data_IF_896456144325
#
_entry.id   IF_896456144325
#
_cell.length_a   1.000
_cell.length_b   1.000
_cell.length_c   1.000
_cell.angle_alpha   90.00
_cell.angle_beta   90.00
_cell.angle_gamma   90.00
#
_symmetry.space_group_name_H-M   'P 1'
#
loop_
_entity.id
_entity.type
_entity.pdbx_description
1 polymer ?
#
# COMPACT_ATOMS: atom_id res chain seq x y z
N UNK A 1 -14.39 3.21 -34.74
CA UNK A 1 -14.83 3.01 -33.38
C UNK A 1 -14.28 3.85 -32.38
N UNK A 2 -15.29 4.72 -32.05
CA UNK A 2 -14.86 5.87 -31.05
C UNK A 2 -14.91 5.58 -29.71
N UNK A 3 -13.73 5.88 -28.43
CA UNK A 3 -13.27 5.56 -27.55
C UNK A 3 -14.42 6.53 -26.80
N UNK A 4 -15.33 5.83 -26.11
CA UNK A 4 -15.75 7.07 -24.90
C UNK A 4 -14.79 7.60 -23.78
N UNK A 5 -14.93 8.57 -23.28
CA UNK A 5 -14.05 9.35 -22.44
C UNK A 5 -13.80 8.46 -21.33
N UNK A 6 -15.05 7.66 -20.76
CA UNK A 6 -14.92 6.64 -19.87
C UNK A 6 -13.65 5.44 -20.27
N UNK A 7 -14.30 4.94 -21.15
CA UNK A 7 -12.50 4.09 -21.67
C UNK A 7 -11.71 4.39 -21.34
N UNK A 8 -11.28 5.87 -22.54
CA UNK A 8 -9.97 6.11 -21.92
C UNK A 8 -9.65 6.51 -20.42
N UNK A 9 -9.99 6.34 -19.20
CA UNK A 9 -9.67 6.34 -17.76
C UNK A 9 -9.90 4.96 -17.57
N UNK A 10 -10.70 4.22 -17.86
CA UNK A 10 -10.15 2.60 -17.86
C UNK A 10 -9.28 2.18 -18.30
N UNK A 11 -8.50 2.42 -19.07
CA UNK A 11 -7.33 2.09 -20.06
C UNK A 11 -5.74 2.36 -19.14
N UNK A 12 -6.51 3.28 -19.11
CA UNK A 12 -5.48 4.46 -18.08
C UNK A 12 -4.79 3.89 -16.34
N UNK A 13 -6.29 3.40 -15.80
CA UNK A 13 -5.95 2.99 -14.69
C UNK A 13 -5.82 1.61 -14.62
N UNK A 14 -5.88 0.90 -15.81
CA UNK A 14 -5.44 -0.50 -15.61
C UNK A 14 -3.99 -0.49 -16.47
N UNK A 15 -3.65 0.20 -16.63
CA UNK A 15 -2.24 0.81 -17.31
C UNK A 15 -1.46 0.59 -16.36
N UNK A 16 -2.17 1.76 -15.55
CA UNK A 16 -0.85 2.90 -14.72
C UNK A 16 -1.33 1.99 -12.96
N UNK A 17 -2.13 1.46 -12.72
CA UNK A 17 -2.40 1.36 -11.66
C UNK A 17 -2.54 -0.25 -10.94
N UNK A 18 -4.18 -0.85 -11.75
CA UNK A 18 -3.78 -2.73 -12.25
C UNK A 18 -3.17 -3.58 -12.36
N UNK A 19 -2.06 -2.70 -13.61
CA UNK A 19 -1.32 -3.59 -13.88
C UNK A 19 0.32 -3.84 -12.75
N UNK A 20 0.93 -2.63 -12.63
CA UNK A 20 1.46 -2.68 -11.90
C UNK A 20 0.86 -3.32 -10.49
N UNK A 21 0.40 -2.69 -10.13
CA UNK A 21 -0.20 -3.79 -8.77
C UNK A 21 -0.42 -4.94 -8.90
N UNK A 22 -0.78 -5.88 -9.54
CA UNK A 22 -0.84 -7.01 -10.01
C UNK A 22 0.45 -7.49 -10.08
N UNK A 23 1.48 -6.99 -11.03
CA UNK A 23 2.83 -7.06 -11.40
C UNK A 23 3.51 -7.14 -10.26
N UNK A 24 3.46 -6.66 -9.21
CA UNK A 24 3.99 -6.36 -7.69
C UNK A 24 3.68 -7.19 -6.90
N UNK A 25 2.33 -7.39 -6.69
CA UNK A 25 2.33 -8.68 -5.59
C UNK A 25 2.37 -9.62 -6.35
N UNK A 26 2.30 -10.18 -7.88
CA UNK A 26 3.18 -11.50 -8.18
C UNK A 26 4.31 -11.39 -7.52
N UNK A 27 5.65 -10.31 -7.73
CA UNK A 27 6.69 -9.98 -7.52
C UNK A 27 6.83 -10.82 -5.55
N UNK A 28 6.12 -10.03 -4.88
CA UNK A 28 6.15 -9.74 -3.72
C UNK A 28 5.91 -11.22 -2.92
N UNK A 29 4.39 -11.97 -3.27
CA UNK A 29 4.48 -13.23 -3.21
C UNK A 29 5.46 -14.06 -3.15
N UNK A 30 6.38 -14.00 -4.29
CA UNK A 30 6.96 -14.99 -4.96
C UNK A 30 8.65 -15.14 -4.39
N UNK A 31 8.72 -13.98 -3.29
CA UNK A 31 10.34 -13.61 -2.20
C UNK A 31 9.92 -14.28 -1.37
N UNK A 32 11.37 -15.13 -0.88
CA UNK A 32 11.46 -16.29 0.26
C UNK A 32 11.13 -14.79 1.36
N UNK A 33 10.66 -15.80 2.08
CA UNK A 33 10.06 -14.75 3.84
C UNK A 33 11.40 -15.17 4.54
N UNK A 34 12.11 -14.02 5.03
CA UNK A 34 12.55 -13.92 5.68
C UNK A 34 12.58 -13.04 7.00
N UNK A 35 11.90 -13.39 8.31
CA UNK A 35 11.99 -12.79 9.60
C UNK A 35 10.63 -13.09 9.99
N UNK A 36 10.30 -13.62 11.37
CA UNK A 36 9.32 -14.34 12.31
C UNK A 36 9.29 -12.47 13.25
N UNK A 37 8.15 -12.55 13.69
CA UNK A 37 7.46 -11.87 15.09
C UNK A 37 7.57 -10.37 15.10
N UNK A 38 6.56 -10.11 15.57
CA UNK A 38 5.70 -8.69 15.71
C UNK A 38 5.67 -7.43 14.79
N UNK A 39 4.76 -7.79 13.79
CA UNK A 39 3.70 -7.20 12.76
C UNK A 39 2.54 -7.50 12.69
N UNK A 40 2.18 -8.51 13.21
CA UNK A 40 0.51 -9.24 13.22
C UNK A 40 -0.48 -8.11 13.96
N UNK A 41 -0.15 -7.77 14.58
CA UNK A 41 -0.56 -6.15 15.71
C UNK A 41 -0.77 -5.05 14.76
N UNK A 42 -0.02 -4.40 14.29
CA UNK A 42 0.05 -3.44 13.43
C UNK A 42 -0.86 -3.77 11.98
N UNK A 43 -0.89 -4.63 11.71
CA UNK A 43 -1.32 -4.31 10.12
C UNK A 43 -3.02 -4.28 10.25
N UNK A 44 -3.90 -4.24 11.66
CA UNK A 44 -5.16 -4.63 11.55
C UNK A 44 -5.27 -2.77 11.63
N UNK A 45 -4.24 -1.94 11.84
CA UNK A 45 -4.39 -0.59 12.95
C UNK A 45 -4.49 0.06 11.40
N UNK A 46 -3.25 -0.80 10.45
CA UNK A 46 -2.76 0.11 9.14
C UNK A 46 -3.75 -0.50 8.15
N UNK A 47 -4.63 -1.01 8.28
CA UNK A 47 -6.00 -1.41 7.49
C UNK A 47 -6.65 0.11 8.00
N UNK A 48 -7.24 -0.01 9.11
CA UNK A 48 -8.17 1.24 9.57
C UNK A 48 -7.83 2.36 9.57
N UNK A 49 -6.12 2.94 9.54
CA UNK A 49 -5.91 4.31 9.14
C UNK A 49 -5.62 4.50 7.63
N UNK A 50 -5.76 3.54 6.84
CA UNK A 50 -6.34 3.45 5.49
C UNK A 50 -7.56 3.88 5.02
N UNK A 51 -8.37 3.15 6.03
CA UNK A 51 -9.84 3.20 5.63
C UNK A 51 -10.50 4.38 5.96
N UNK A 52 -10.38 5.00 7.22
CA UNK A 52 -9.97 6.39 7.52
C UNK A 52 -9.46 7.67 6.76
N UNK A 53 -8.42 7.39 6.27
CA UNK A 53 -7.75 8.57 5.66
C UNK A 53 -8.22 8.53 4.06
N UNK A 54 -8.42 7.24 3.77
CA UNK A 54 -9.23 7.58 2.20
C UNK A 54 -10.70 8.50 2.36
N UNK A 55 -11.58 7.78 2.82
CA UNK A 55 -12.92 8.19 3.90
C UNK A 55 -12.52 9.59 3.55
N UNK A 56 -11.39 10.45 4.18
CA UNK A 56 -11.11 12.16 4.38
C UNK A 56 -10.88 12.41 3.36
N UNK A 57 -10.45 12.05 2.58
CA UNK A 57 -9.79 12.24 0.81
C UNK A 57 -8.50 12.40 0.89
N UNK A 58 -7.66 11.93 1.81
CA UNK A 58 -5.94 11.96 2.19
C UNK A 58 -5.53 11.52 0.89
N UNK A 59 -4.14 11.77 0.94
CA UNK A 59 -3.24 11.70 -0.28
C UNK A 59 -2.84 10.15 0.42
N UNK A 60 -2.14 9.01 -0.46
CA UNK A 60 -1.88 7.92 0.24
C UNK A 60 -0.26 8.12 1.32
N UNK A 61 0.65 9.14 0.54
CA UNK A 61 1.45 9.29 1.55
C UNK A 61 1.36 9.82 2.88
N UNK A 62 0.18 11.02 2.83
CA UNK A 62 -0.10 11.39 4.40
C UNK A 62 -0.36 10.46 4.79
N UNK A 63 -1.67 9.31 4.54
CA UNK A 63 -1.61 8.29 5.39
C UNK A 63 -0.70 7.67 5.55
N UNK A 64 0.34 7.15 4.99
CA UNK A 64 1.08 6.34 5.55
C UNK A 64 2.29 7.24 6.75
N UNK A 65 2.32 8.44 6.39
CA UNK A 65 3.26 9.51 7.25
C UNK A 65 2.19 9.25 8.91
N UNK A 66 1.31 9.61 8.38
CA UNK A 66 0.40 9.50 9.98
C UNK A 66 0.52 8.29 10.56
N UNK A 67 0.22 7.13 9.73
CA UNK A 67 0.18 6.05 10.73
C UNK A 67 1.57 5.70 11.05
N UNK A 68 2.68 5.94 10.69
CA UNK A 68 4.18 5.75 11.49
C UNK A 68 4.67 6.56 13.09
N UNK A 69 4.03 7.66 12.36
CA UNK A 69 3.86 9.42 13.21
C UNK A 69 3.10 8.84 14.46
N UNK A 70 1.88 7.98 14.63
CA UNK A 70 1.09 7.57 15.30
C UNK A 70 1.59 6.36 15.88
N UNK A 71 1.54 4.86 15.31
CA UNK A 71 1.94 4.16 15.72
C UNK A 71 2.82 3.41 15.71
N UNK A 72 4.18 4.52 15.52
CA UNK A 72 5.47 3.81 15.40
C UNK A 72 6.60 4.84 16.12
N UNK A 73 7.40 4.23 16.72
CA UNK A 73 9.13 5.06 16.94
C UNK A 73 9.81 4.85 15.89
N UNK A 74 9.20 4.53 14.80
CA UNK A 74 10.32 4.62 13.86
C UNK A 74 10.53 5.19 12.69
N UNK A 75 11.09 6.37 13.44
CA UNK A 75 11.65 7.91 12.41
C UNK A 75 12.49 7.51 11.28
N UNK A 76 13.19 6.70 10.60
CA UNK A 76 14.00 6.23 9.10
C UNK A 76 13.35 5.68 8.50
N UNK A 77 13.30 6.08 7.74
CA UNK A 77 12.65 5.60 6.38
C UNK A 77 12.43 4.40 5.59
N UNK A 78 13.53 3.90 5.59
CA UNK A 78 14.13 2.35 5.24
C UNK A 78 13.46 1.38 5.96
N UNK A 79 13.16 1.88 7.36
CA UNK A 79 12.47 0.78 8.71
C UNK A 79 10.91 1.06 8.12
N UNK A 80 10.64 2.20 7.68
CA UNK A 80 9.19 2.14 7.63
C UNK A 80 8.95 1.31 6.18
N UNK A 81 10.10 1.92 4.93
CA UNK A 81 9.54 1.09 3.58
C UNK A 81 9.54 -0.63 4.17
N UNK A 82 10.47 -0.76 5.04
CA UNK A 82 10.45 -2.37 5.25
C UNK A 82 9.84 -2.82 5.27
N UNK A 83 8.85 -1.83 6.73
CA UNK A 83 7.35 -2.25 7.13
C UNK A 83 6.43 -2.73 6.11
N UNK A 84 6.13 -1.62 5.55
CA UNK A 84 5.35 -1.92 4.55
C UNK A 84 5.35 -3.08 3.39
N UNK A 85 6.59 -3.29 3.05
CA UNK A 85 6.86 -4.70 2.28
C UNK A 85 6.28 -6.04 2.78
N UNK A 86 6.35 -5.88 4.16
CA UNK A 86 5.89 -6.89 5.42
C UNK A 86 4.44 -7.07 5.36
N UNK A 87 3.97 -5.66 5.03
CA UNK A 87 2.07 -5.57 4.96
C UNK A 87 1.99 -6.31 3.73
N UNK A 88 3.25 -5.53 2.57
CA UNK A 88 2.18 -6.37 1.12
C UNK A 88 2.29 -7.92 1.09
N UNK A 89 3.48 -8.89 1.99
CA UNK A 89 3.64 -10.11 2.15
C UNK A 89 2.92 -10.82 2.84
N UNK A 90 2.04 -10.30 3.68
CA UNK A 90 1.14 -10.71 4.74
C UNK A 90 -0.72 -10.84 3.97
#
# INVERSE_FOLDING_TARGET
MRITPDKKKEVLFNREVARKFELYNSLFLTLPFQGIKDTGSLLPFFVKACASGVEKGMAPDEIISDFFATYSDIGKDAEQLKMLFRFVQY
#
